data_IF_957351084022
#
_entry.id   IF_957351084022
#
_cell.length_a   1.000
_cell.length_b   1.000
_cell.length_c   1.000
_cell.angle_alpha   90.00
_cell.angle_beta   90.00
_cell.angle_gamma   90.00
#
_symmetry.space_group_name_H-M   'P 1'
#
loop_
_entity.id
_entity.type
_entity.pdbx_description
1 polymer ?
#
# COMPACT_ATOMS: atom_id res chain seq x y z
N UNK A 1 8.06 9.44 19.04
CA UNK A 1 6.89 8.57 19.18
C UNK A 1 6.75 6.90 18.05
N UNK A 2 7.35 8.00 16.81
CA UNK A 2 7.60 7.07 15.53
C UNK A 2 9.08 5.61 15.75
N UNK A 3 9.87 6.17 17.01
CA UNK A 3 11.04 4.58 17.33
C UNK A 3 10.16 4.21 18.35
N UNK A 4 9.16 4.19 19.29
CA UNK A 4 8.46 3.39 20.13
C UNK A 4 7.83 2.49 19.38
N UNK A 5 6.99 3.14 18.14
CA UNK A 5 6.28 2.22 17.35
C UNK A 5 6.79 1.53 16.80
N UNK A 6 8.24 1.53 16.39
CA UNK A 6 8.79 0.81 15.54
C UNK A 6 9.89 0.01 16.53
N UNK A 7 10.09 0.05 17.64
CA UNK A 7 10.64 -0.80 18.67
C UNK A 7 9.30 -1.86 18.45
N UNK A 8 8.56 -1.64 18.84
CA UNK A 8 6.95 -2.76 19.66
C UNK A 8 6.43 -3.45 17.84
N UNK A 9 6.96 -3.10 17.31
CA UNK A 9 6.53 -4.14 16.19
C UNK A 9 7.75 -4.60 15.36
N UNK A 10 9.11 -4.61 15.58
CA UNK A 10 10.11 -5.25 15.52
C UNK A 10 10.58 -6.48 16.61
N UNK A 11 9.88 -6.08 17.87
CA UNK A 11 10.28 -6.81 18.96
C UNK A 11 8.82 -7.81 19.14
N UNK A 12 7.89 -7.12 18.79
CA UNK A 12 6.74 -8.49 18.32
C UNK A 12 6.70 -9.15 16.76
N UNK A 13 7.89 -8.64 15.93
CA UNK A 13 7.87 -9.74 15.19
C UNK A 13 9.38 -10.64 15.54
N UNK A 14 10.24 -10.10 16.01
CA UNK A 14 11.22 -10.76 16.52
C UNK A 14 10.46 -12.16 17.27
N UNK A 15 10.09 -11.70 18.61
CA UNK A 15 9.96 -12.72 19.64
C UNK A 15 8.91 -13.72 19.21
N UNK A 16 8.22 -13.15 18.53
CA UNK A 16 7.02 -14.39 18.08
C UNK A 16 7.74 -15.30 17.56
N UNK A 17 8.23 -14.69 16.33
CA UNK A 17 9.37 -15.47 15.08
C UNK A 17 10.09 -16.56 16.15
N UNK A 18 11.28 -15.98 17.20
CA UNK A 18 12.30 -16.91 17.77
C UNK A 18 11.78 -17.61 18.66
N UNK A 19 10.67 -17.24 19.17
CA UNK A 19 9.95 -18.01 20.12
C UNK A 19 9.24 -19.27 19.61
N UNK A 20 9.00 -18.81 18.07
CA UNK A 20 7.85 -20.00 17.15
C UNK A 20 9.02 -20.69 17.03
N UNK A 21 10.49 -20.85 16.60
CA UNK A 21 11.22 -21.72 15.73
C UNK A 21 11.67 -21.99 16.93
N UNK A 22 12.27 -21.40 18.08
CA UNK A 22 12.34 -22.76 19.24
C UNK A 22 11.60 -24.02 19.60
N UNK A 23 10.27 -23.21 19.51
CA UNK A 23 9.47 -24.08 19.64
C UNK A 23 8.91 -25.62 18.98
N UNK A 24 9.11 -25.20 17.78
CA UNK A 24 9.07 -26.51 16.41
C UNK A 24 9.88 -27.26 15.60
N UNK A 25 11.71 -26.26 16.30
CA UNK A 25 12.56 -26.78 15.25
C UNK A 25 13.32 -28.08 16.36
N UNK A 26 13.11 -29.59 16.42
CA UNK A 26 14.29 -30.29 16.71
C UNK A 26 15.97 -29.64 17.06
N UNK A 27 16.11 -29.57 18.53
CA UNK A 27 17.19 -29.55 19.21
C UNK A 27 18.22 -29.50 18.67
N UNK A 28 18.64 -29.42 17.23
CA UNK A 28 20.02 -28.38 16.70
C UNK A 28 20.28 -27.11 17.28
N UNK A 29 20.95 -26.67 18.06
CA UNK A 29 21.03 -25.57 18.20
C UNK A 29 21.46 -24.64 17.63
N UNK A 30 22.94 -25.40 16.38
CA UNK A 30 23.57 -24.68 15.45
C UNK A 30 22.05 -24.52 14.47
N UNK A 31 21.58 -25.23 13.84
CA UNK A 31 20.13 -24.84 12.71
C UNK A 31 19.22 -23.21 13.14
N UNK A 32 19.02 -23.68 14.81
CA UNK A 32 18.08 -22.61 15.37
C UNK A 32 18.52 -21.36 15.30
N UNK A 33 19.90 -21.15 15.68
CA UNK A 33 20.54 -20.20 16.19
C UNK A 33 21.18 -19.09 14.02
N UNK A 34 21.23 -20.27 13.23
CA UNK A 34 21.39 -19.60 11.46
C UNK A 34 20.29 -19.42 11.08
N UNK A 35 18.97 -19.92 11.48
CA UNK A 35 17.94 -19.42 11.48
C UNK A 35 17.17 -18.28 11.86
N UNK A 36 17.73 -18.10 13.22
CA UNK A 36 16.94 -16.85 13.54
C UNK A 36 17.98 -15.78 13.17
N UNK A 37 18.93 -15.95 12.91
CA UNK A 37 19.86 -14.77 12.65
C UNK A 37 19.51 -14.35 11.08
N UNK A 38 19.63 -15.54 10.53
CA UNK A 38 18.78 -14.84 8.91
C UNK A 38 16.96 -14.47 8.86
N UNK A 39 16.32 -14.48 10.26
CA UNK A 39 14.83 -14.38 10.21
C UNK A 39 15.06 -12.66 10.68
N UNK A 40 16.47 -12.18 11.35
CA UNK A 40 16.70 -11.15 12.32
C UNK A 40 16.98 -10.08 11.18
N UNK A 41 17.91 -10.41 9.79
CA UNK A 41 18.17 -9.62 9.20
C UNK A 41 16.88 -9.57 8.38
N UNK A 42 16.29 -10.29 7.96
CA UNK A 42 14.94 -10.02 7.37
C UNK A 42 14.10 -8.95 7.81
N UNK A 43 14.05 -9.52 9.12
CA UNK A 43 13.18 -8.00 9.86
C UNK A 43 13.88 -7.07 9.62
N UNK A 44 14.97 -6.82 10.26
CA UNK A 44 15.99 -5.37 9.72
C UNK A 44 15.46 -4.75 8.47
N UNK A 45 15.66 -5.53 7.34
CA UNK A 45 15.38 -4.89 5.86
C UNK A 45 13.95 -4.81 5.79
N UNK A 46 13.25 -5.46 6.35
CA UNK A 46 11.21 -5.19 6.31
C UNK A 46 11.20 -3.84 7.28
N UNK A 47 11.85 -3.68 8.53
CA UNK A 47 11.99 -2.31 9.32
C UNK A 47 12.07 -0.90 8.49
N UNK A 48 13.14 -0.88 7.60
CA UNK A 48 13.79 0.01 6.93
C UNK A 48 13.18 -0.27 5.77
N UNK A 49 12.34 -1.15 4.47
CA UNK A 49 11.41 -0.82 4.09
C UNK A 49 9.98 -0.01 4.37
N UNK A 50 9.53 -0.39 6.01
CA UNK A 50 8.23 0.44 6.57
C UNK A 50 8.64 2.07 6.66
N UNK A 51 9.61 1.93 7.31
CA UNK A 51 10.23 3.50 7.47
C UNK A 51 10.34 4.19 6.47
N UNK A 52 10.72 3.81 5.30
CA UNK A 52 10.84 4.50 3.78
C UNK A 52 9.11 4.79 3.54
N UNK A 53 8.44 4.41 3.67
CA UNK A 53 7.48 4.18 3.25
C UNK A 53 6.36 5.28 4.24
N UNK A 54 6.54 4.97 5.50
CA UNK A 54 5.82 6.41 6.71
C UNK A 54 6.77 7.84 6.08
N UNK A 55 7.61 7.46 5.90
CA UNK A 55 8.36 9.24 5.26
C UNK A 55 8.20 9.20 4.07
N UNK A 56 7.34 8.64 3.40
CA UNK A 56 6.97 8.78 1.83
C UNK A 56 5.68 9.52 2.00
N UNK A 57 4.93 8.89 2.91
CA UNK A 57 3.32 9.34 3.17
C UNK A 57 3.62 10.87 4.04
N UNK A 58 4.85 11.25 5.17
CA UNK A 58 5.15 12.32 5.55
C UNK A 58 5.28 13.81 4.30
N UNK A 59 6.46 13.14 3.58
CA UNK A 59 7.04 13.73 2.86
C UNK A 59 6.07 14.83 1.29
N UNK A 60 4.92 13.78 1.28
CA UNK A 60 3.43 13.53 0.01
C UNK A 60 2.87 15.52 0.51
N UNK A 61 2.72 15.57 1.91
CA UNK A 61 2.23 16.06 2.62
C UNK A 61 3.08 17.97 2.30
N UNK A 62 4.14 17.57 1.88
CA UNK A 62 4.95 18.80 1.81
C UNK A 62 4.93 18.86 0.54
N UNK A 63 4.65 20.81 0.14
CA UNK A 63 4.56 21.09 -1.44
C UNK A 63 5.26 20.65 -2.07
N UNK A 64 6.78 21.51 -1.77
CA UNK A 64 7.84 21.31 -2.05
C UNK A 64 9.38 20.18 -1.93
N UNK A 65 9.92 19.45 -1.90
CA UNK A 65 10.86 18.17 -1.48
C UNK A 65 11.34 18.44 -2.81
N UNK A 66 13.70 18.76 -2.49
CA UNK A 66 14.33 18.66 -3.23
C UNK A 66 14.51 17.15 -3.46
N UNK A 67 14.69 17.28 -4.91
CA UNK A 67 15.12 16.27 -5.44
C UNK A 67 16.09 15.07 -4.93
N UNK A 68 17.11 15.58 -4.62
CA UNK A 68 18.60 15.21 -3.93
C UNK A 68 18.00 14.12 -2.46
N UNK A 69 16.89 14.26 -1.61
CA UNK A 69 16.03 13.73 -0.48
C UNK A 69 15.56 12.35 -1.42
N UNK A 70 14.71 12.46 -2.36
CA UNK A 70 14.19 11.59 -2.99
C UNK A 70 15.34 10.54 -4.07
N UNK A 71 16.00 10.68 -4.59
CA UNK A 71 17.27 9.99 -5.00
C UNK A 71 17.99 9.36 -4.05
N UNK A 72 18.69 9.83 -2.63
CA UNK A 72 19.13 8.87 -1.41
C UNK A 72 17.70 8.05 -0.80
N UNK A 73 16.59 8.61 -1.03
CA UNK A 73 15.52 7.18 -0.29
C UNK A 73 15.50 6.24 -1.38
N UNK A 74 15.23 6.58 -2.57
CA UNK A 74 15.33 5.32 -3.89
C UNK A 74 16.55 4.64 -4.09
N UNK A 75 18.40 5.19 -3.64
CA UNK A 75 19.30 4.37 -3.75
C UNK A 75 19.13 2.89 -2.54
N UNK A 76 18.84 3.92 -1.26
CA UNK A 76 18.70 2.98 -0.04
C UNK A 76 17.42 1.96 -0.45
N UNK A 77 16.32 2.18 -1.17
CA UNK A 77 15.08 0.94 -1.37
C UNK A 77 16.01 -0.04 -2.18
N UNK A 78 16.62 0.27 -3.42
CA UNK A 78 17.34 -0.39 -4.36
C UNK A 78 18.38 -1.10 -4.00
N UNK A 79 19.30 -0.50 -2.49
CA UNK A 79 20.10 -1.46 -2.09
C UNK A 79 19.42 -2.63 -1.13
N UNK A 80 18.48 -2.22 -0.62
CA UNK A 80 17.31 -3.21 0.60
C UNK A 80 17.14 -4.15 -0.76
N UNK A 81 16.44 -3.93 -1.86
CA UNK A 81 16.01 -4.77 -2.85
C UNK A 81 17.00 -5.85 -2.97
N UNK A 82 18.48 -5.46 -3.68
CA UNK A 82 19.69 -6.21 -4.12
C UNK A 82 20.13 -7.00 -3.05
N UNK A 83 19.90 -6.75 -2.06
CA UNK A 83 20.42 -7.42 -0.41
C UNK A 83 19.44 -8.76 -0.24
N UNK A 84 18.38 -8.55 -0.40
CA UNK A 84 16.91 -9.26 -0.26
C UNK A 84 17.06 -10.25 -1.44
N UNK A 85 17.47 -10.05 -2.24
CA UNK A 85 17.73 -11.08 -3.66
C UNK A 85 19.09 -12.21 -3.94
N UNK A 86 20.30 -11.19 -3.02
CA UNK A 86 21.40 -12.02 -2.01
C UNK A 86 20.87 -12.84 -1.24
N UNK A 87 20.11 -12.35 -0.23
CA UNK A 87 19.65 -13.21 0.92
C UNK A 87 18.77 -14.83 0.23
N UNK A 88 18.04 -14.28 -0.25
CA UNK A 88 17.15 -15.07 -0.91
C UNK A 88 18.07 -16.59 -1.78
N UNK A 89 18.99 -15.93 -2.54
CA UNK A 89 19.58 -16.54 -3.26
C UNK A 89 20.68 -17.42 -2.38
N UNK A 90 21.03 -17.30 -1.40
CA UNK A 90 21.72 -17.38 -0.07
C UNK A 90 21.36 -19.16 0.66
N UNK A 91 19.84 -18.89 0.63
CA UNK A 91 18.82 -19.59 1.21
C UNK A 91 18.87 -20.86 0.34
N UNK A 92 18.95 -21.00 -0.65
CA UNK A 92 18.71 -21.98 -1.50
C UNK A 92 19.89 -23.01 -0.96
N UNK A 93 21.00 -22.42 -0.96
CA UNK A 93 22.30 -23.07 -0.30
C UNK A 93 22.15 -23.76 1.29
N UNK A 94 21.92 -22.75 1.88
CA UNK A 94 21.61 -22.78 3.10
C UNK A 94 21.04 -23.68 3.94
N UNK A 95 19.73 -23.74 3.43
CA UNK A 95 18.50 -24.33 4.07
C UNK A 95 17.49 -25.02 2.78
N UNK A 96 17.88 -26.02 2.16
CA UNK A 96 17.24 -26.61 0.66
C UNK A 96 15.71 -27.11 1.30
N UNK A 97 15.63 -27.85 2.89
CA UNK A 97 14.55 -28.66 3.21
C UNK A 97 14.11 -27.18 3.78
N UNK A 98 13.81 -26.64 4.13
CA UNK A 98 13.03 -25.47 4.63
C UNK A 98 12.41 -23.94 3.38
N UNK A 99 13.02 -24.63 2.34
CA UNK A 99 13.02 -23.35 0.94
C UNK A 99 11.05 -22.68 1.12
N UNK A 100 10.41 -23.57 1.14
CA UNK A 100 8.60 -23.32 0.77
C UNK A 100 8.37 -22.22 1.86
N UNK A 101 9.19 -22.71 3.39
CA UNK A 101 8.92 -21.58 4.61
C UNK A 101 9.72 -20.19 4.38
N UNK A 102 10.79 -20.63 3.85
CA UNK A 102 11.64 -18.94 4.01
C UNK A 102 11.28 -18.21 2.91
N UNK A 103 10.63 -19.04 1.92
CA UNK A 103 10.06 -18.13 0.58
C UNK A 103 9.21 -17.65 0.74
N UNK A 104 7.78 -17.75 1.55
CA UNK A 104 6.52 -17.07 2.38
C UNK A 104 7.33 -16.03 3.34
N UNK A 105 8.48 -15.99 3.99
CA UNK A 105 9.15 -15.02 4.34
C UNK A 105 9.49 -13.77 3.78
N UNK A 106 10.28 -14.19 2.70
CA UNK A 106 10.68 -13.30 1.67
C UNK A 106 10.07 -12.48 1.16
N UNK A 107 8.91 -13.22 0.90
CA UNK A 107 7.67 -12.68 -0.29
C UNK A 107 7.08 -11.24 0.08
N UNK A 108 6.60 -10.95 1.12
CA UNK A 108 6.30 -10.01 1.80
C UNK A 108 7.22 -8.83 2.01
N UNK A 109 8.24 -8.65 1.96
CA UNK A 109 9.25 -7.96 2.32
C UNK A 109 9.56 -7.99 1.15
N UNK A 110 9.82 -8.36 -0.46
CA UNK A 110 10.33 -8.05 -1.62
C UNK A 110 9.01 -7.28 -2.22
N UNK A 111 8.10 -7.86 -2.36
CA UNK A 111 6.64 -7.12 -2.38
C UNK A 111 6.30 -5.57 -1.80
N UNK A 112 6.46 -5.58 -0.26
CA UNK A 112 6.67 -4.55 0.24
C UNK A 112 7.85 -3.04 -0.44
N UNK A 113 8.91 -3.62 -0.42
CA UNK A 113 10.25 -2.90 -1.35
C UNK A 113 9.57 -2.35 -2.65
N UNK A 114 9.39 -3.53 -3.10
CA UNK A 114 9.21 -2.80 -4.40
C UNK A 114 7.88 -1.82 -4.58
N UNK A 115 6.73 -2.33 -4.26
CA UNK A 115 5.74 -1.24 -3.53
C UNK A 115 6.42 0.25 -3.43
N UNK A 116 7.19 0.56 -2.88
CA UNK A 116 7.32 1.60 -1.99
C UNK A 116 8.12 2.17 -3.24
N UNK A 117 9.43 1.46 -3.49
CA UNK A 117 9.91 1.80 -4.53
C UNK A 117 9.15 2.94 -5.55
N UNK A 118 8.09 1.69 -6.62
CA UNK A 118 7.20 2.13 -7.22
C UNK A 118 6.62 3.56 -6.78
N UNK A 119 6.00 3.87 -5.78
CA UNK A 119 5.47 4.89 -5.21
C UNK A 119 6.24 5.77 -5.45
N UNK A 120 7.53 6.03 -4.84
CA UNK A 120 8.64 6.65 -5.40
C UNK A 120 9.19 7.35 -6.42
N UNK A 121 8.93 6.29 -7.73
CA UNK A 121 9.14 6.61 -8.79
C UNK A 121 8.21 7.63 -9.12
N UNK A 122 7.21 7.05 -8.79
CA UNK A 122 5.59 7.71 -9.76
C UNK A 122 5.55 8.73 -9.21
N UNK A 123 5.83 9.32 -7.72
CA UNK A 123 5.93 10.73 -7.38
C UNK A 123 6.89 11.44 -8.00
N UNK A 124 7.98 10.86 -8.05
CA UNK A 124 9.52 11.93 -8.75
C UNK A 124 8.78 11.84 -10.52
N UNK A 125 8.33 10.98 -11.19
CA UNK A 125 7.76 11.33 -12.32
C UNK A 125 6.49 12.23 -12.09
N UNK A 126 5.77 12.26 -11.62
CA UNK A 126 4.43 13.44 -10.89
C UNK A 126 5.14 14.82 -10.91
N UNK A 127 5.84 15.21 -10.35
CA UNK A 127 6.76 15.87 -10.26
C UNK A 127 7.33 16.96 -11.15
N UNK A 128 7.85 15.70 -12.02
CA UNK A 128 8.91 16.77 -13.27
C UNK A 128 7.86 16.96 -13.86
N UNK A 129 6.32 16.06 -14.39
CA UNK A 129 5.71 16.15 -15.72
C UNK A 129 4.44 16.74 -15.18
N UNK A 130 4.45 18.06 -15.74
CA UNK A 130 3.33 18.97 -14.92
C UNK A 130 2.17 18.57 -16.61
N UNK A 131 1.51 18.45 -15.94
CA UNK A 131 -0.16 18.55 -16.94
C UNK A 131 -0.65 16.77 -17.50
N UNK A 132 -0.49 15.38 -16.95
CA UNK A 132 -1.02 14.68 -17.49
C UNK A 132 -1.94 13.41 -16.48
N UNK A 133 -2.82 14.43 -15.47
CA UNK A 133 -3.07 13.68 -14.16
C UNK A 133 -4.38 12.56 -14.02
N UNK A 134 -5.08 12.90 -14.86
CA UNK A 134 -6.44 12.21 -14.33
C UNK A 134 -6.31 10.53 -14.69
N UNK A 135 -5.80 9.96 -15.98
CA UNK A 135 -5.77 8.97 -16.20
C UNK A 135 -4.49 7.93 -15.11
N UNK A 136 -3.75 8.96 -15.18
CA UNK A 136 -2.49 8.06 -14.17
C UNK A 136 -3.14 8.38 -12.31
N UNK A 137 -3.55 8.83 -11.88
CA UNK A 137 -3.79 8.98 -10.70
C UNK A 137 -4.86 7.35 -10.37
N UNK A 138 -6.08 7.10 -10.99
CA UNK A 138 -6.55 5.61 -10.63
C UNK A 138 -5.75 4.79 -11.02
N UNK A 139 -4.80 4.82 -11.89
CA UNK A 139 -3.82 3.93 -12.34
C UNK A 139 -2.77 3.22 -11.08
N UNK A 140 -2.28 4.14 -10.11
CA UNK A 140 -1.36 4.10 -9.48
C UNK A 140 -1.71 4.05 -7.88
N UNK A 141 -3.42 4.26 -7.87
CA UNK A 141 -4.41 3.66 -6.84
C UNK A 141 -4.44 2.12 -6.42
N UNK A 142 -5.10 2.07 -8.07
CA UNK A 142 -5.60 0.07 -8.53
C UNK A 142 -3.71 -0.40 -8.06
N UNK A 143 -2.86 0.17 -8.44
CA UNK A 143 -1.46 -0.75 -8.10
C UNK A 143 -1.33 -0.70 -6.91
N UNK A 144 -1.52 0.35 -5.83
CA UNK A 144 -1.37 0.29 -4.57
C UNK A 144 -1.89 -0.29 -4.05
N UNK A 145 -3.42 -0.67 -4.11
CA UNK A 145 -4.50 -1.27 -3.08
C UNK A 145 -3.76 -2.87 -3.84
N UNK A 146 -3.86 -3.16 -5.04
CA UNK A 146 -3.47 -4.41 -5.65
C UNK A 146 -2.46 -4.94 -4.70
N UNK A 147 -1.44 -4.23 -4.36
CA UNK A 147 0.25 -4.51 -3.76
C UNK A 147 -0.40 -4.36 -2.36
N UNK A 148 -1.22 -3.85 -1.53
CA UNK A 148 -1.09 -3.97 -0.19
C UNK A 148 -2.28 -5.48 0.22
N UNK A 149 -3.01 -5.47 -0.48
CA UNK A 149 -4.09 -6.50 -0.40
C UNK A 149 -3.07 -8.34 -1.04
N UNK A 150 -2.22 -7.90 -1.88
CA UNK A 150 -1.15 -8.91 -2.09
C UNK A 150 -0.40 -9.12 -0.61
N UNK A 151 0.71 -7.98 -0.07
CA UNK A 151 1.53 -8.07 0.65
C UNK A 151 0.35 -8.48 2.10
N UNK A 152 -0.76 -8.46 2.56
CA UNK A 152 -1.86 -8.86 3.61
C UNK A 152 -2.03 -10.70 3.16
N UNK A 153 -2.29 -10.58 1.89
CA UNK A 153 -2.61 -11.75 1.59
C UNK A 153 -1.21 -13.02 1.44
N UNK A 154 -0.20 -12.71 1.47
CA UNK A 154 0.92 -13.44 2.11
C UNK A 154 1.69 -13.70 3.54
N UNK A 155 1.14 -12.24 3.95
CA UNK A 155 1.17 -12.42 5.31
C UNK A 155 0.45 -13.81 6.19
N UNK A 156 -0.83 -13.69 6.01
CA UNK A 156 -2.07 -14.53 6.22
C UNK A 156 -1.51 -15.59 5.96
N UNK A 157 -1.18 -16.33 4.57
CA UNK A 157 -0.47 -17.16 4.05
C UNK A 157 0.92 -17.65 5.04
N UNK A 158 1.35 -16.84 5.38
CA UNK A 158 2.70 -17.18 6.75
C UNK A 158 2.02 -17.98 7.63
N UNK A 159 1.59 -17.04 8.18
CA UNK A 159 0.82 -17.85 9.78
C UNK A 159 -0.12 -19.10 9.26
N UNK A 160 -0.85 -19.15 8.52
CA UNK A 160 -1.34 -20.02 8.04
C UNK A 160 -0.48 -21.80 7.99
N UNK A 161 0.77 -21.11 7.41
CA UNK A 161 1.64 -22.24 6.98
C UNK A 161 2.35 -22.19 8.73
N UNK A 162 2.38 -21.31 9.35
CA UNK A 162 3.06 -21.74 10.67
C UNK A 162 2.31 -22.34 11.67
N UNK A 163 1.24 -21.78 11.31
CA UNK A 163 0.00 -23.39 12.46
C UNK A 163 -0.24 -24.64 11.95
N UNK A 164 0.21 -24.85 10.53
CA UNK A 164 0.20 -26.01 9.80
C UNK A 164 1.41 -26.85 10.65
N UNK A 165 2.48 -26.13 10.43
CA UNK A 165 3.75 -26.70 10.78
C UNK A 165 3.62 -26.97 12.56
N UNK A 166 2.93 -26.40 13.17
CA UNK A 166 3.34 -26.29 14.62
C UNK A 166 2.15 -27.66 15.05
N UNK A 167 0.77 -27.64 14.48
CA UNK A 167 -0.36 -28.24 14.92
C UNK A 167 -0.85 -27.53 15.82
N UNK A 168 -2.09 -27.86 15.87
CA UNK A 168 -2.82 -26.89 16.83
C UNK A 168 -3.11 -27.51 18.44
N UNK A 169 -2.10 -26.87 18.87
CA UNK A 169 -1.86 -27.64 20.58
C UNK A 169 -2.87 -26.84 21.66
N UNK A 170 -3.39 -25.79 21.02
CA UNK A 170 -4.36 -24.45 22.24
C UNK A 170 -3.70 -24.02 23.34
N UNK A 171 -2.34 -23.57 22.72
CA UNK A 171 -1.45 -22.74 23.80
C UNK A 171 -1.15 -21.87 23.63
N UNK A 172 -0.62 -20.63 24.15
CA UNK A 172 -0.69 -19.13 24.04
C UNK A 172 -0.35 -18.92 22.88
N UNK A 173 0.48 -19.58 22.22
CA UNK A 173 1.13 -19.14 21.13
C UNK A 173 -0.23 -19.10 19.61
N UNK A 174 -0.77 -20.66 19.57
CA UNK A 174 -2.04 -20.89 18.70
C UNK A 174 -2.96 -19.62 19.15
N UNK A 175 -2.92 -18.73 20.21
CA UNK A 175 -4.03 -17.96 20.69
C UNK A 175 -3.41 -16.34 19.53
N UNK A 176 -2.16 -16.34 20.06
CA UNK A 176 -1.52 -14.66 19.50
C UNK A 176 -2.03 -15.58 17.64
N UNK A 177 -1.79 -16.29 17.91
CA UNK A 177 -1.48 -16.39 16.10
C UNK A 177 -2.88 -16.45 15.37
N UNK A 178 -4.20 -16.90 16.39
CA UNK A 178 -5.17 -16.38 15.97
C UNK A 178 -5.86 -14.86 15.93
N UNK A 179 -5.44 -14.13 17.27
CA UNK A 179 -5.59 -13.21 17.02
C UNK A 179 -4.69 -12.04 16.16
N UNK A 180 -3.57 -12.42 15.81
CA UNK A 180 -2.91 -12.26 14.17
C UNK A 180 -3.98 -12.05 12.89
N UNK A 181 -4.17 -13.20 12.73
CA UNK A 181 -5.08 -13.81 11.19
C UNK A 181 -6.21 -12.88 11.71
N UNK A 182 -7.04 -12.82 13.01
CA UNK A 182 -8.52 -12.04 12.39
C UNK A 182 -7.93 -10.58 12.39
N UNK A 183 -6.92 -9.83 13.09
CA UNK A 183 -6.28 -8.98 13.05
C UNK A 183 -6.43 -8.33 11.07
N UNK A 184 -5.73 -9.00 10.54
CA UNK A 184 -4.99 -9.45 9.13
C UNK A 184 -6.61 -9.18 8.40
N UNK A 185 -7.42 -10.30 8.81
CA UNK A 185 -8.39 -10.64 7.62
C UNK A 185 -9.26 -9.53 7.85
N UNK A 186 -9.75 -8.85 9.57
CA UNK A 186 -10.38 -7.66 9.03
C UNK A 186 -9.70 -6.42 8.81
N UNK A 187 -8.47 -6.41 8.57
CA UNK A 187 -7.73 -4.95 7.55
C UNK A 187 -7.91 -5.51 6.22
N UNK A 188 -8.31 -6.78 6.01
CA UNK A 188 -8.45 -6.79 4.49
C UNK A 188 -9.42 -6.38 3.90
N UNK A 189 -10.80 -7.32 4.76
CA UNK A 189 -12.28 -7.12 4.71
C UNK A 189 -12.52 -5.65 4.32
N UNK A 190 -12.27 -4.76 5.37
CA UNK A 190 -12.32 -3.69 5.76
C UNK A 190 -11.23 -2.55 4.33
N UNK A 191 -10.57 -2.88 3.93
CA UNK A 191 -9.78 -2.55 2.39
C UNK A 191 -10.93 -3.17 1.24
N UNK A 192 -11.20 -4.27 1.10
CA UNK A 192 -12.09 -4.39 -0.05
C UNK A 192 -13.19 -3.94 0.21
N UNK A 193 -13.71 -3.90 1.28
CA UNK A 193 -15.18 -2.99 1.17
C UNK A 193 -14.95 -0.95 0.79
N UNK A 194 -14.10 -0.55 1.35
CA UNK A 194 -14.14 0.69 0.67
C UNK A 194 -13.91 0.44 -0.69
N UNK A 195 -13.07 -0.42 -0.81
CA UNK A 195 -12.75 -0.13 -2.14
C UNK A 195 -13.85 -0.62 -3.08
N UNK A 196 -15.11 -1.82 -3.08
CA UNK A 196 -16.09 -1.78 -2.97
C UNK A 196 -16.80 -0.72 -3.62
N UNK A 197 -17.19 0.22 -2.75
CA UNK A 197 -18.04 1.30 -2.36
C UNK A 197 -17.15 2.12 -2.96
N UNK A 198 -15.77 2.81 -3.24
CA UNK A 198 -15.20 3.63 -4.16
C UNK A 198 -15.39 3.16 -6.02
N UNK A 199 -15.81 1.98 -5.70
CA UNK A 199 -16.07 1.28 -7.53
C UNK A 199 -17.47 1.71 -8.03
N UNK A 200 -18.12 1.24 -7.08
CA UNK A 200 -19.50 1.66 -7.15
C UNK A 200 -19.80 2.90 -7.42
N UNK A 201 -19.38 4.22 -6.71
CA UNK A 201 -19.46 5.27 -6.90
C UNK A 201 -18.51 5.76 -8.41
N UNK A 202 -17.89 5.50 -8.52
CA UNK A 202 -17.03 6.01 -9.47
C UNK A 202 -18.11 5.69 -10.68
N UNK A 203 -18.50 4.42 -10.83
CA UNK A 203 -19.33 3.74 -11.94
C UNK A 203 -20.57 4.51 -11.80
N UNK A 204 -20.70 4.35 -11.04
CA UNK A 204 -21.94 6.02 -10.43
C UNK A 204 -22.09 7.10 -11.50
N UNK A 205 -20.56 7.65 -11.20
CA UNK A 205 -20.15 9.06 -11.51
C UNK A 205 -20.78 9.30 -13.02
N UNK A 206 -19.88 8.38 -12.95
CA UNK A 206 -19.14 8.00 -14.94
C UNK A 206 -20.65 7.82 -15.46
N UNK A 207 -21.58 6.96 -15.47
CA UNK A 207 -22.67 6.61 -15.76
C UNK A 207 -23.79 7.89 -15.77
N UNK A 208 -24.14 8.54 -14.70
CA UNK A 208 -25.11 9.49 -14.80
C UNK A 208 -24.57 10.99 -15.24
N UNK A 209 -23.51 11.71 -15.43
CA UNK A 209 -22.97 12.58 -15.68
C UNK A 209 -22.17 12.49 -17.46
N UNK A 210 -23.29 13.31 -18.41
CA UNK A 210 -22.49 13.26 -19.83
C UNK A 210 -21.10 13.94 -19.82
N UNK A 211 -20.54 13.17 -20.40
CA UNK A 211 -18.53 13.88 -20.69
C UNK A 211 -18.54 14.77 -21.49
N UNK A 212 -18.08 16.03 -21.28
CA UNK A 212 -18.40 17.21 -22.04
C UNK A 212 -17.23 16.98 -23.70
N UNK A 213 -17.89 17.68 -24.26
CA UNK A 213 -17.20 17.65 -25.53
C UNK A 213 -15.89 18.38 -26.10
N UNK A 214 -15.11 17.80 -26.48
CA UNK A 214 -13.78 18.59 -26.73
C UNK A 214 -14.15 20.15 -27.04
N UNK A 215 -15.11 20.49 -28.18
CA UNK A 215 -15.07 21.72 -28.32
C UNK A 215 -16.54 22.59 -27.42
N UNK A 216 -16.89 21.77 -26.35
CA UNK A 216 -17.38 22.74 -25.19
C UNK A 216 -16.24 23.01 -24.22
N UNK A 217 -15.13 22.48 -23.94
CA UNK A 217 -14.37 22.33 -23.11
C UNK A 217 -13.35 23.17 -23.52
N UNK A 218 -13.23 23.57 -24.85
CA UNK A 218 -12.16 24.26 -25.46
C UNK A 218 -12.71 26.43 -25.49
N UNK A 219 -13.83 25.98 -25.95
CA UNK A 219 -14.98 27.32 -25.80
C UNK A 219 -15.31 28.04 -24.57
N UNK A 220 -15.20 27.49 -23.27
CA UNK A 220 -15.19 27.97 -21.87
C UNK A 220 -13.40 28.28 -21.24
N UNK A 221 -12.28 27.14 -21.60
CA UNK A 221 -11.26 27.41 -20.99
C UNK A 221 -11.22 27.30 -19.82
N UNK A 222 -11.90 27.18 -18.95
CA UNK A 222 -12.24 27.47 -17.64
C UNK A 222 -11.06 26.37 -16.77
N UNK A 223 -10.56 26.61 -15.62
CA UNK A 223 -9.74 25.95 -14.61
C UNK A 223 -11.09 25.49 -13.80
N UNK A 224 -10.60 23.89 -13.38
CA UNK A 224 -11.75 22.95 -12.67
C UNK A 224 -11.51 24.11 -11.45
N UNK A 225 -13.03 24.74 -10.71
CA UNK A 225 -13.02 25.15 -9.65
C UNK A 225 -12.87 24.54 -8.11
N UNK A 226 -12.03 23.21 -8.12
CA UNK A 226 -11.41 21.94 -7.08
C UNK A 226 -10.41 22.53 -6.91
N UNK A 227 -9.34 21.90 -7.87
CA UNK A 227 -8.09 21.96 -7.80
C UNK A 227 -7.99 22.91 -8.60
N UNK A 228 -8.07 23.71 -9.64
CA UNK A 228 -7.59 24.57 -10.33
C UNK A 228 -6.61 24.32 -11.49
N UNK A 229 -7.05 23.37 -11.45
CA UNK A 229 -6.17 23.06 -12.71
C UNK A 229 -7.29 22.96 -14.22
N UNK A 230 -6.11 22.96 -15.23
CA UNK A 230 -6.77 23.00 -16.55
C UNK A 230 -7.48 21.64 -16.97
N UNK A 231 -8.53 21.86 -17.33
CA UNK A 231 -9.24 20.24 -17.30
C UNK A 231 -9.13 20.10 -19.14
N UNK A 232 -8.57 18.59 -19.17
CA UNK A 232 -8.78 17.81 -20.79
C UNK A 232 -10.06 16.56 -20.57
N UNK A 233 -10.26 16.59 -19.59
CA UNK A 233 -11.65 15.73 -19.42
C UNK A 233 -12.51 16.36 -18.18
N UNK A 234 -13.53 16.09 -18.72
CA UNK A 234 -14.48 17.23 -17.66
C UNK A 234 -16.49 16.48 -17.80
N UNK A 235 -16.31 16.44 -16.48
CA UNK A 235 -17.93 15.94 -16.94
C UNK A 235 -18.70 16.76 -16.47
N UNK A 236 -19.95 16.81 -16.91
CA UNK A 236 -20.76 17.88 -16.47
C UNK A 236 -22.45 17.95 -16.16
N UNK A 237 -22.09 18.63 -15.16
CA UNK A 237 -23.82 18.61 -14.36
C UNK A 237 -24.87 19.11 -15.15
N UNK A 238 -25.91 18.82 -14.80
CA UNK A 238 -27.22 19.84 -15.23
C UNK A 238 -27.13 21.40 -14.98
N UNK A 239 -26.45 21.56 -14.24
CA UNK A 239 -26.14 23.27 -13.99
C UNK A 239 -25.56 23.65 -14.97
N UNK A 240 -24.92 23.05 -15.86
CA UNK A 240 -24.11 23.25 -16.96
C UNK A 240 -22.41 23.62 -16.12
N UNK A 241 -22.30 23.36 -14.91
CA UNK A 241 -20.75 23.54 -14.99
C UNK A 241 -19.53 22.50 -15.13
N UNK A 242 -18.39 22.45 -15.38
CA UNK A 242 -17.67 21.54 -15.59
C UNK A 242 -16.77 21.10 -14.61
N UNK A 243 -16.54 20.21 -14.24
CA UNK A 243 -15.41 19.58 -12.99
C UNK A 243 -14.70 17.97 -13.59
N UNK A 244 -13.45 18.32 -13.80
CA UNK A 244 -12.34 16.76 -12.82
C UNK A 244 -13.88 15.64 -12.73
N UNK A 245 -13.42 14.24 -13.04
CA UNK A 245 -14.56 13.18 -12.68
C UNK A 245 -13.90 13.20 -11.21
N UNK A 246 -12.63 13.55 -10.72
CA UNK A 246 -12.32 12.57 -10.05
C UNK A 246 -12.07 13.83 -8.80
N UNK A 247 -12.27 15.24 -9.12
CA UNK A 247 -12.72 16.35 -8.19
C UNK A 247 -14.28 16.37 -8.15
N UNK A 248 -14.93 16.10 -8.66
CA UNK A 248 -16.39 15.76 -8.68
C UNK A 248 -16.71 14.34 -7.67
N UNK A 249 -15.98 13.43 -7.67
CA UNK A 249 -16.15 12.55 -7.18
C UNK A 249 -15.90 12.35 -5.61
N UNK A 250 -14.57 13.14 -5.23
CA UNK A 250 -14.57 13.26 -3.76
C UNK A 250 -15.00 14.30 -3.30
N UNK A 251 -15.49 15.69 -4.21
CA UNK A 251 -16.63 16.81 -3.75
C UNK A 251 -17.97 15.85 -2.87
N UNK A 252 -18.60 14.47 -4.01
CA UNK A 252 -19.64 14.10 -3.55
C UNK A 252 -19.62 13.22 -2.65
N UNK A 253 -18.68 12.43 -2.37
CA UNK A 253 -18.24 11.56 -1.56
C UNK A 253 -17.94 12.50 0.30
N UNK A 254 -17.72 13.52 0.37
CA UNK A 254 -17.10 14.24 1.28
C UNK A 254 -18.85 14.95 1.72
N UNK A 255 -19.88 15.18 0.55
CA UNK A 255 -21.54 15.77 0.72
C UNK A 255 -21.89 14.46 0.54
N UNK A 256 -22.36 13.33 1.28
CA UNK A 256 -23.18 12.65 0.79
C UNK A 256 -24.93 12.86 1.25
N UNK A 257 -24.71 13.71 2.59
CA UNK A 257 -26.48 14.46 2.89
C UNK A 257 -27.07 14.78 2.02
N UNK A 258 -26.01 15.80 1.35
CA UNK A 258 -26.91 16.19 -0.01
C UNK A 258 -25.49 17.15 -1.01
N UNK A 259 -25.67 16.10 -1.94
CA UNK A 259 -24.68 16.76 -2.89
C UNK A 259 -25.18 17.77 -3.74
N UNK A 260 -24.54 18.47 -3.64
CA UNK A 260 -24.50 20.11 -4.44
C UNK A 260 -23.10 20.65 -5.05
N UNK A 261 -23.45 21.24 -6.47
CA UNK A 261 -22.19 22.10 -6.99
C UNK A 261 -21.60 22.89 -6.21
N UNK A 262 -20.54 22.24 -6.66
CA UNK A 262 -19.59 22.91 -5.87
C UNK A 262 -19.51 24.48 -6.56
N UNK A 263 -19.54 25.25 -7.78
CA UNK A 263 -19.46 26.36 -7.85
C UNK A 263 -21.27 27.11 -7.72
N UNK A 264 -21.96 26.64 -7.95
CA UNK A 264 -23.72 27.08 -7.75
C UNK A 264 -24.43 27.09 -6.91
N UNK A 265 -23.90 25.76 -5.66
CA UNK A 265 -24.80 25.04 -4.77
C UNK A 265 -25.89 24.18 -4.86
N UNK A 266 -26.31 24.55 -6.42
CA UNK A 266 -27.92 24.03 -6.98
C UNK A 266 -27.52 22.36 -6.47
N UNK A 267 -28.53 21.72 -6.11
CA UNK A 267 -28.37 19.78 -5.88
C UNK A 267 -28.07 19.53 -6.87
N UNK A 268 -27.36 18.46 -6.68
CA UNK A 268 -27.42 17.28 -7.83
C UNK A 268 -28.38 16.01 -7.88
N UNK A 269 -29.21 16.17 -7.16
CA UNK A 269 -30.85 15.77 -7.17
C UNK A 269 -32.11 16.33 -7.31
N UNK A 270 -32.76 16.14 -8.68
CA UNK A 270 -34.02 15.73 -8.81
C UNK A 270 -34.58 14.98 -8.08
#
# INVERSE_FOLDING_TARGET
MESQHMYDRMLNFLLFKVIFIGAVMDPVWRHILRLSMWIGVLGFMRIFSLLSRDRLDNLTTITFVSIHKYYKIILLLSTILFSNIIWYLGSFYLFPTSLAFLTLEFLPVVLDTIQVLIKYITHLLDQWVENRFESKRWINYYIELSADVLILGCTLLQYLQLMWMHGISFGLVDIVLFLNVRSVLKNLHNKIIIYRERWKAMVYVRQRYVDASSEELSKLNDDCAICREKMKTAKKLACGHLFHLHCLHSWIQHHVSKPTCPTCRRPLST
#
